data_IF_660288447362
#
_entry.id   IF_660288447362
#
_cell.length_a   1.000
_cell.length_b   1.000
_cell.length_c   1.000
_cell.angle_alpha   90.00
_cell.angle_beta   90.00
_cell.angle_gamma   90.00
#
_symmetry.space_group_name_H-M   'P 1'
#
loop_
_entity.id
_entity.type
_entity.pdbx_description
1 polymer ?
#
# COMPACT_ATOMS: atom_id res chain seq x y z
N UNK A 1 -6.40 16.05 -3.72
CA UNK A 1 -5.42 15.26 -5.04
C UNK A 1 -4.45 14.75 -5.25
N UNK A 2 -3.51 16.16 -4.70
CA UNK A 2 -1.90 16.21 -5.17
C UNK A 2 -1.10 15.66 -4.22
N UNK A 3 -1.53 15.35 -2.87
CA UNK A 3 -0.84 14.16 -1.94
C UNK A 3 -0.62 12.92 -1.50
N UNK A 4 -1.30 12.54 -2.16
CA UNK A 4 -1.37 10.92 -2.91
C UNK A 4 0.21 10.89 -3.75
N UNK A 5 -0.17 11.65 -4.91
CA UNK A 5 0.90 11.08 -6.11
C UNK A 5 2.21 11.94 -6.03
N UNK A 6 2.60 12.48 -4.57
CA UNK A 6 3.68 13.54 -4.42
C UNK A 6 5.12 12.53 -4.00
N UNK A 7 6.11 12.35 -4.22
CA UNK A 7 7.58 11.74 -4.09
C UNK A 7 7.42 12.45 -2.41
N UNK A 8 7.36 11.72 -1.47
CA UNK A 8 7.36 11.91 0.05
C UNK A 8 7.15 10.93 1.00
N UNK A 9 7.39 11.33 2.31
CA UNK A 9 6.63 10.32 3.61
C UNK A 9 5.68 10.27 3.64
N UNK A 10 4.38 10.94 3.15
CA UNK A 10 2.60 10.70 3.30
C UNK A 10 2.56 9.41 2.20
N UNK A 11 2.90 9.40 1.15
CA UNK A 11 2.76 8.31 0.13
C UNK A 11 3.48 7.31 0.64
N UNK A 12 4.53 6.93 1.16
CA UNK A 12 4.97 6.16 1.69
C UNK A 12 4.15 5.27 3.22
N UNK A 13 3.56 5.98 4.21
CA UNK A 13 2.85 5.97 4.81
C UNK A 13 1.72 5.32 4.54
N UNK A 14 0.93 6.00 3.80
CA UNK A 14 0.06 5.66 2.92
C UNK A 14 -0.25 4.09 2.20
N UNK A 15 1.02 4.17 1.46
CA UNK A 15 1.82 2.59 0.85
C UNK A 15 1.48 1.99 2.48
N UNK A 16 2.56 1.60 3.34
CA UNK A 16 2.22 0.56 4.12
C UNK A 16 1.60 0.05 5.09
N UNK A 17 0.28 1.69 5.00
CA UNK A 17 -1.39 1.09 5.59
C UNK A 17 -2.29 0.57 4.77
N UNK A 18 -1.54 0.60 3.36
CA UNK A 18 -2.67 0.09 2.26
C UNK A 18 -1.82 -1.56 2.11
N UNK A 19 -0.25 -1.49 2.28
CA UNK A 19 0.13 -3.16 2.59
C UNK A 19 -0.42 -3.67 4.04
N UNK A 20 -0.71 -3.28 5.01
CA UNK A 20 -1.00 -3.66 6.27
C UNK A 20 -2.72 -3.80 6.20
N UNK A 21 -3.59 -3.66 5.40
CA UNK A 21 -4.63 -4.05 4.92
C UNK A 21 -5.10 -5.54 4.74
N UNK A 22 -3.92 -5.79 3.78
CA UNK A 22 -3.52 -6.61 2.93
C UNK A 22 -3.82 -8.54 3.78
N UNK A 23 -3.62 -8.80 5.12
CA UNK A 23 -3.41 -9.25 5.68
C UNK A 23 -4.54 -9.80 6.33
N UNK A 24 -5.90 -8.63 6.68
CA UNK A 24 -7.11 -8.70 7.18
C UNK A 24 -8.53 -9.59 5.96
N UNK A 25 -7.83 -9.31 4.71
CA UNK A 25 -8.78 -9.41 3.23
C UNK A 25 -8.23 -11.40 3.48
N UNK A 26 -7.18 -11.62 4.05
CA UNK A 26 -7.32 -13.26 4.58
C UNK A 26 -7.83 -13.85 5.55
N UNK A 27 -7.72 -15.31 5.74
CA UNK A 27 -7.95 -15.64 6.80
C UNK A 27 -7.09 -15.45 7.78
N UNK A 28 -7.55 -15.32 8.62
CA UNK A 28 -9.38 -15.32 9.58
C UNK A 28 -9.97 -14.61 9.38
N UNK A 29 -9.86 -13.59 8.79
CA UNK A 29 -10.58 -12.13 8.86
C UNK A 29 -11.49 -12.44 7.79
N UNK A 30 -11.24 -12.42 6.81
CA UNK A 30 -12.04 -12.88 5.70
C UNK A 30 -12.64 -11.52 4.77
N UNK A 31 -12.18 -10.49 5.26
CA UNK A 31 -12.64 -8.82 4.96
C UNK A 31 -12.05 -8.73 3.29
N UNK A 32 -12.63 -9.52 2.27
CA UNK A 32 -12.07 -9.55 0.93
C UNK A 32 -12.40 -8.19 -0.11
N UNK A 33 -13.31 -6.97 0.48
CA UNK A 33 -13.15 -5.68 0.17
C UNK A 33 -12.02 -4.85 0.39
N UNK A 34 -11.12 -5.56 1.60
CA UNK A 34 -10.06 -4.37 1.54
C UNK A 34 -8.79 -4.99 0.90
N UNK A 35 -8.68 -6.31 0.27
CA UNK A 35 -7.77 -6.55 -1.03
C UNK A 35 -8.27 -5.75 -1.82
N UNK A 36 -9.35 -5.73 -3.05
CA UNK A 36 -9.68 -4.58 -3.56
C UNK A 36 -9.08 -2.60 -2.92
N UNK A 37 -9.68 -2.42 -1.62
CA UNK A 37 -9.33 -1.63 -1.31
C UNK A 37 -7.75 -0.97 -1.41
N UNK A 38 -6.67 -2.24 -0.92
CA UNK A 38 -5.50 -1.85 -0.51
C UNK A 38 -4.58 -2.02 -1.79
N UNK A 39 -4.92 -2.90 -3.09
CA UNK A 39 -4.57 -2.78 -4.48
C UNK A 39 -4.70 -1.11 -4.99
N UNK A 40 -6.49 -1.15 -5.25
CA UNK A 40 -6.59 0.62 -5.59
C UNK A 40 -5.77 1.70 -4.71
N UNK A 41 -5.42 1.67 -3.30
CA UNK A 41 -4.63 3.19 -2.59
C UNK A 41 -2.93 2.95 -2.85
N UNK A 42 -2.93 1.25 -3.52
CA UNK A 42 -1.36 1.38 -3.91
C UNK A 42 -1.12 1.87 -5.55
N UNK A 43 -2.28 1.97 -6.00
CA UNK A 43 -2.30 2.03 -7.85
C UNK A 43 -2.19 3.11 -7.60
N UNK A 44 -3.03 4.55 -7.18
CA UNK A 44 -3.32 5.72 -6.78
C UNK A 44 -2.26 6.47 -6.51
N UNK A 45 -1.95 5.53 -5.69
CA UNK A 45 -0.23 5.82 -5.02
C UNK A 45 0.78 6.17 -5.90
N UNK A 46 0.72 5.27 -7.13
CA UNK A 46 1.82 4.90 -8.09
C UNK A 46 1.38 5.89 -9.53
N UNK A 47 0.26 6.48 -9.48
CA UNK A 47 0.29 7.25 -10.64
C UNK A 47 1.00 8.50 -10.93
N UNK A 48 1.45 8.71 -11.85
CA UNK A 48 2.46 10.07 -11.97
C UNK A 48 3.97 10.13 -11.22
N UNK A 49 4.39 9.13 -11.10
CA UNK A 49 5.79 8.88 -9.99
C UNK A 49 6.51 8.73 -11.11
N UNK A 50 7.56 8.97 -10.68
CA UNK A 50 9.06 8.75 -11.84
C UNK A 50 9.36 7.35 -11.06
N UNK A 51 9.85 6.01 -12.00
CA UNK A 51 10.65 4.96 -11.46
C UNK A 51 11.08 4.78 -10.07
N UNK A 52 11.51 5.45 -10.29
CA UNK A 52 13.03 5.23 -8.73
C UNK A 52 11.59 5.27 -7.52
N UNK A 53 11.10 6.09 -7.70
CA UNK A 53 9.90 6.36 -6.51
C UNK A 53 8.82 5.47 -6.15
N UNK A 54 8.42 5.16 -7.52
CA UNK A 54 7.69 3.90 -7.41
C UNK A 54 7.89 2.72 -6.72
N UNK A 55 9.37 2.38 -6.91
CA UNK A 55 9.83 0.83 -6.61
C UNK A 55 10.05 1.42 -5.15
N UNK A 56 10.23 2.48 -4.15
CA UNK A 56 10.22 2.72 -2.90
C UNK A 56 8.72 2.49 -2.43
N UNK A 57 7.99 3.29 -3.23
CA UNK A 57 6.64 2.72 -2.77
C UNK A 57 6.11 1.53 -2.70
N UNK A 58 6.28 0.77 -3.65
CA UNK A 58 6.14 -0.60 -3.66
C UNK A 58 6.53 -1.41 -2.30
N UNK A 59 8.16 -1.17 -1.86
CA UNK A 59 8.86 -1.61 -1.12
C UNK A 59 8.09 -1.32 0.27
N UNK A 60 7.47 -0.05 0.48
CA UNK A 60 6.84 0.47 1.86
C UNK A 60 5.46 -0.60 2.18
N UNK A 61 4.95 -0.28 0.79
CA UNK A 61 3.45 -1.22 1.05
C UNK A 61 3.87 -2.71 1.08
N UNK A 62 4.89 -3.63 0.22
CA UNK A 62 5.27 -4.81 0.62
C UNK A 62 5.44 -4.93 2.17
N UNK A 63 6.35 -3.93 2.57
CA UNK A 63 6.70 -4.28 3.95
C UNK A 63 5.66 -3.95 5.22
N UNK A 64 4.37 -3.33 4.60
CA UNK A 64 2.89 -3.41 5.42
C UNK A 64 2.66 -4.56 5.44
N UNK A 65 2.02 -5.00 3.78
CA UNK A 65 1.66 -6.40 3.81
C UNK A 65 2.15 -7.71 4.41
N UNK A 66 3.31 -7.67 4.40
CA UNK A 66 4.42 -8.99 5.28
C UNK A 66 4.23 -8.94 6.56
N UNK A 67 5.02 -7.51 6.64
CA UNK A 67 5.26 -7.27 8.29
C UNK A 67 3.83 -7.28 9.46
N UNK A 68 2.53 -6.77 8.46
CA UNK A 68 1.63 -6.82 10.07
C UNK A 68 0.96 -8.55 9.53
N UNK A 69 1.30 -9.60 8.29
CA UNK A 69 1.16 -10.79 8.48
C UNK A 69 1.48 -11.36 9.03
N UNK A 70 2.95 -11.71 8.96
CA UNK A 70 3.70 -13.05 9.64
C UNK A 70 4.75 -12.36 10.88
N UNK A 71 4.00 -13.32 11.84
CA UNK A 71 4.53 -13.55 13.17
C UNK A 71 4.31 -14.61 13.85
#
# INVERSE_FOLDING_TARGET
MRWISRPGWPGHLLALAAGALTPLALAPFDYWPLAILSIALLYLGLRGLPGKSALWRGWWYGFGAFGAGTS
#
